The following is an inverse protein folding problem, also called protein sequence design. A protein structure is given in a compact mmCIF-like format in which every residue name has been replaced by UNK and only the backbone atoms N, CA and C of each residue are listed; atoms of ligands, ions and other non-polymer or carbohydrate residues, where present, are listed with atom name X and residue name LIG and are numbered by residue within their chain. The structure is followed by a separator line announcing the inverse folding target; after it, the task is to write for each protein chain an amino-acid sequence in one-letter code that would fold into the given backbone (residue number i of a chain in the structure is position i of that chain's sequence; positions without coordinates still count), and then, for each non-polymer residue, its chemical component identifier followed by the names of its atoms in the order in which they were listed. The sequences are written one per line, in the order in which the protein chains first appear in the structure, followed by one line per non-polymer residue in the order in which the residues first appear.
data_IF_482487521364
#
_entry.id   IF_482487521364
#
_cell.length_a   1.000
_cell.length_b   1.000
_cell.length_c   1.000
_cell.angle_alpha   90.00
_cell.angle_beta   90.00
_cell.angle_gamma   90.00
#
_symmetry.space_group_name_H-M   'P 1'
#
loop_
_entity.id
_entity.type
_entity.pdbx_description
1 polymer ?
#
# COMPACT_ATOMS: atom_id res chain seq x y z
N UNK A 1 -13.15 -14.57 23.68
CA UNK A 1 -12.30 -14.00 22.90
C UNK A 1 -11.48 -14.56 22.26
N UNK A 2 -10.87 -14.20 20.84
CA UNK A 2 -9.72 -14.75 20.42
C UNK A 2 -8.52 -13.54 20.74
N UNK A 3 -7.23 -14.08 21.66
CA UNK A 3 -6.11 -13.98 21.87
C UNK A 3 -5.03 -13.96 20.73
N UNK A 4 -5.96 -13.37 19.41
CA UNK A 4 -5.04 -13.21 18.11
C UNK A 4 -3.67 -12.87 18.70
N UNK A 5 -2.32 -13.04 18.23
CA UNK A 5 -1.01 -12.62 17.97
C UNK A 5 -1.04 -11.03 17.56
N UNK A 6 -0.04 -10.85 17.65
CA UNK A 6 -0.11 -9.50 16.33
C UNK A 6 0.48 -10.05 14.98
N UNK A 7 0.72 -11.26 15.13
CA UNK A 7 1.04 -11.70 13.43
C UNK A 7 -0.14 -12.19 12.96
N UNK A 8 -1.05 -12.67 13.55
CA UNK A 8 -2.10 -13.10 13.27
C UNK A 8 -2.91 -12.05 12.74
N UNK A 9 -2.72 -11.41 13.61
CA UNK A 9 -3.61 -9.47 13.42
C UNK A 9 -3.14 -8.94 12.18
N UNK A 10 -2.27 -9.16 12.25
CA UNK A 10 -1.28 -8.13 11.05
C UNK A 10 -1.50 -9.00 9.82
N UNK A 11 -1.06 -10.48 9.72
CA UNK A 11 -1.45 -11.23 8.46
C UNK A 11 -3.28 -11.03 8.20
N UNK A 12 -3.56 -11.02 9.09
CA UNK A 12 -5.19 -10.77 8.50
C UNK A 12 -5.21 -9.31 7.64
N UNK A 13 -5.22 -8.34 9.06
CA UNK A 13 -4.66 -7.45 8.09
C UNK A 13 -4.34 -6.86 6.77
N UNK A 14 -3.06 -7.58 6.47
CA UNK A 14 -2.28 -7.57 5.34
C UNK A 14 -3.12 -8.10 4.18
N UNK A 15 -4.01 -9.21 4.56
CA UNK A 15 -4.59 -9.65 3.85
C UNK A 15 -5.87 -8.99 2.97
N UNK A 16 -6.44 -8.39 3.85
CA UNK A 16 -7.45 -7.72 3.54
C UNK A 16 -7.33 -6.50 2.45
N UNK A 17 -5.99 -5.76 2.71
CA UNK A 17 -5.85 -4.80 2.04
C UNK A 17 -4.99 -5.14 0.62
N UNK A 18 -4.34 -6.32 0.66
CA UNK A 18 -3.49 -6.98 -0.34
C UNK A 18 -2.97 -8.01 0.00
N UNK A 19 -3.50 -8.93 -0.22
CA UNK A 19 -3.04 -10.21 0.43
C UNK A 19 -1.95 -10.65 -0.97
N UNK A 20 -2.00 -10.35 -2.01
CA UNK A 20 -1.07 -10.97 -2.82
C UNK A 20 0.45 -10.43 -3.21
N UNK A 21 0.24 -8.59 -3.06
CA UNK A 21 1.55 -8.10 -3.36
C UNK A 21 2.19 -7.94 -1.77
N UNK A 22 1.15 -8.30 -0.74
CA UNK A 22 1.90 -8.58 1.14
C UNK A 22 2.76 -9.88 0.84
N UNK A 23 1.99 -10.75 0.17
CA UNK A 23 2.61 -12.01 0.60
C UNK A 23 4.37 -11.81 -0.49
N UNK A 24 4.06 -11.72 -1.79
CA UNK A 24 5.33 -11.35 -2.31
C UNK A 24 6.35 -11.03 -1.79
N UNK A 25 6.00 -9.85 -0.93
CA UNK A 25 7.65 -9.35 -0.15
C UNK A 25 7.75 -10.20 1.24
N UNK A 26 6.64 -10.96 1.69
CA UNK A 26 7.31 -11.82 2.49
C UNK A 26 8.15 -12.86 2.44
N UNK A 27 8.01 -13.44 0.89
CA UNK A 27 8.28 -14.11 0.49
C UNK A 27 9.92 -14.10 0.39
N UNK A 28 9.82 -12.91 -0.40
CA UNK A 28 11.33 -12.57 -0.69
C UNK A 28 11.99 -12.31 0.20
N UNK A 29 11.61 -11.63 1.48
CA UNK A 29 12.19 -11.40 2.73
C UNK A 29 12.47 -12.89 3.37
N UNK A 30 12.09 -13.79 3.20
CA UNK A 30 12.01 -15.03 3.43
C UNK A 30 13.91 -15.57 3.02
N UNK A 31 14.28 -15.17 1.91
CA UNK A 31 15.54 -15.68 2.10
C UNK A 31 16.59 -14.62 2.34
N UNK A 32 16.14 -13.46 2.89
CA UNK A 32 17.13 -12.58 2.95
C UNK A 32 17.41 -12.38 4.73
N UNK A 33 16.00 -12.15 4.71
CA UNK A 33 15.58 -11.53 6.27
C UNK A 33 14.69 -11.94 6.96
N UNK A 34 13.95 -13.07 7.41
CA UNK A 34 12.97 -13.79 7.62
C UNK A 34 12.43 -13.17 9.02
N UNK A 35 12.65 -12.82 9.79
CA UNK A 35 12.63 -11.72 10.63
C UNK A 35 12.13 -10.63 10.68
N UNK A 36 12.66 -9.99 9.19
CA UNK A 36 12.27 -8.73 9.27
C UNK A 36 10.73 -8.88 8.35
N UNK A 37 10.60 -10.19 8.35
CA UNK A 37 8.92 -10.45 6.94
C UNK A 37 8.10 -10.11 8.42
N UNK A 38 8.46 -10.96 9.72
CA UNK A 38 7.71 -10.96 10.76
C UNK A 38 7.38 -9.82 11.18
N UNK A 39 8.04 -9.09 11.42
CA UNK A 39 8.36 -7.14 11.56
C UNK A 39 7.27 -6.52 10.95
N UNK A 40 7.48 -6.99 9.27
CA UNK A 40 6.80 -5.83 8.26
C UNK A 40 4.76 -6.32 9.08
N UNK A 41 4.65 -7.60 8.92
CA UNK A 41 3.57 -7.87 9.66
C UNK A 41 2.63 -7.73 10.92
N UNK A 42 3.67 -7.41 11.68
CA UNK A 42 3.49 -7.42 13.18
C UNK A 42 2.89 -5.97 13.58
N UNK A 43 4.09 -4.91 13.48
CA UNK A 43 4.16 -3.91 13.20
C UNK A 43 3.53 -3.19 12.76
N UNK A 44 3.25 -2.85 11.74
CA UNK A 44 2.98 -1.67 10.23
C UNK A 44 1.55 -1.98 9.99
N UNK A 45 0.64 -3.13 9.98
CA UNK A 45 -0.51 -4.13 10.03
C UNK A 45 -0.84 -4.35 10.93
N UNK A 46 -0.13 -5.55 11.98
CA UNK A 46 -0.76 -5.99 12.95
C UNK A 46 -1.12 -4.79 14.36
N UNK A 47 -0.26 -4.00 14.56
CA UNK A 47 -0.42 -2.59 15.34
C UNK A 47 -1.05 -1.37 14.95
N UNK A 48 -0.58 -1.07 13.35
CA UNK A 48 -1.02 0.24 13.75
C UNK A 48 -2.19 0.26 12.48
N UNK A 49 -2.34 -0.24 11.43
CA UNK A 49 -3.22 -0.50 10.77
C UNK A 49 -4.86 -0.92 11.22
N UNK A 50 -4.47 -2.05 11.72
CA UNK A 50 -5.55 -2.51 12.70
C UNK A 50 -6.61 -1.69 13.55
N UNK A 51 -5.77 -0.14 13.99
CA UNK A 51 -6.21 0.86 14.87
C UNK A 51 -7.41 1.25 14.23
N UNK A 52 -8.52 1.45 14.75
CA UNK A 52 -10.19 1.51 14.76
C UNK A 52 -9.86 3.12 14.63
N UNK A 53 -9.27 3.95 14.52
CA UNK A 53 -8.67 5.47 14.80
C UNK A 53 -9.13 6.48 13.52
N UNK A 54 -8.67 5.15 12.46
CA UNK A 54 -8.84 5.56 10.83
C UNK A 54 -9.46 4.54 10.32
N UNK A 55 -9.96 4.55 9.43
CA UNK A 55 -10.64 3.45 8.24
C UNK A 55 -9.20 3.16 7.35
N UNK A 56 -9.00 2.24 6.84
CA UNK A 56 -8.63 1.64 5.71
C UNK A 56 -8.19 2.41 4.60
N UNK A 57 -9.10 3.12 3.76
CA UNK A 57 -9.07 3.82 2.74
C UNK A 57 -8.09 5.22 3.65
N UNK A 58 -8.51 5.73 4.51
CA UNK A 58 -8.17 7.05 4.52
C UNK A 58 -6.12 6.81 4.97
N UNK A 59 -6.15 5.45 5.73
CA UNK A 59 -4.64 5.02 6.26
C UNK A 59 -4.14 4.77 4.88
N UNK A 60 -4.29 4.62 3.47
CA UNK A 60 -4.25 4.27 2.25
C UNK A 60 -3.50 5.33 1.47
N UNK A 61 -4.83 5.83 1.78
CA UNK A 61 -4.92 7.86 1.29
C UNK A 61 -3.14 8.30 1.69
N UNK A 62 -3.62 8.00 2.95
CA UNK A 62 -1.92 8.75 3.43
C UNK A 62 -0.96 7.77 3.08
N UNK A 63 -0.68 6.87 3.10
CA UNK A 63 0.67 6.06 2.85
C UNK A 63 0.73 6.65 1.59
N UNK A 64 0.38 6.29 0.03
CA UNK A 64 0.13 7.02 -0.99
C UNK A 64 0.77 8.41 -1.15
N UNK A 65 0.24 9.03 -0.27
CA UNK A 65 1.04 10.78 -0.01
C UNK A 65 2.36 10.63 0.39
N UNK A 66 2.54 10.27 1.42
CA UNK A 66 3.76 9.93 2.01
C UNK A 66 5.07 9.24 0.94
N UNK A 67 4.79 7.87 0.48
CA UNK A 67 5.47 7.41 -0.57
C UNK A 67 6.11 8.24 -1.36
N UNK A 68 4.99 8.63 -2.25
CA UNK A 68 4.84 10.00 -3.23
C UNK A 68 5.76 10.83 -2.77
N UNK A 69 5.89 11.52 -1.52
CA UNK A 69 6.26 12.70 -1.34
C UNK A 69 7.93 12.21 -0.91
N UNK A 70 8.41 10.96 -0.95
CA UNK A 70 9.70 10.80 -0.38
C UNK A 70 10.50 10.37 -1.63
N UNK A 71 9.89 10.05 -2.25
CA UNK A 71 10.27 10.18 -4.23
C UNK A 71 11.33 9.19 -4.37
N UNK A 72 11.58 7.91 -3.29
CA UNK A 72 12.66 7.22 -3.40
C UNK A 72 11.78 5.66 -3.24
N UNK A 73 10.86 5.65 -3.14
CA UNK A 73 10.11 4.38 -2.66
C UNK A 73 9.12 4.16 -3.86
N UNK A 74 9.65 4.08 -4.81
CA UNK A 74 8.49 3.65 -6.11
C UNK A 74 7.91 2.31 -6.17
N UNK A 75 8.86 1.48 -5.80
CA UNK A 75 7.53 0.03 -5.74
C UNK A 75 7.17 -0.23 -4.22
N UNK A 76 6.81 0.61 -3.42
CA UNK A 76 6.48 0.16 -2.28
C UNK A 76 5.00 1.04 -2.49
N UNK A 77 5.59 2.25 -3.59
CA UNK A 77 4.50 3.33 -3.92
C UNK A 77 3.21 2.34 -4.65
N UNK A 78 4.08 1.59 -5.75
CA UNK A 78 3.26 0.50 -6.59
C UNK A 78 2.38 -0.10 -5.94
N UNK A 79 3.13 -0.29 -4.83
CA UNK A 79 1.82 -1.76 -4.22
C UNK A 79 0.71 -1.06 -3.43
N UNK A 80 1.33 0.05 -2.70
CA UNK A 80 0.20 0.97 -2.31
C UNK A 80 -1.05 1.47 -2.86
N UNK A 81 -0.34 1.62 -3.98
CA UNK A 81 -1.73 2.03 -4.95
C UNK A 81 -2.70 1.44 -5.68
N UNK A 82 -2.11 -0.55 -5.76
CA UNK A 82 -2.96 -1.07 -5.90
C UNK A 82 -3.70 -1.70 -4.48
N UNK A 83 -3.10 -1.45 -3.32
CA UNK A 83 -3.93 -1.55 -1.85
C UNK A 83 -5.10 -0.46 -1.93
N UNK A 84 -4.87 0.93 -2.34
CA UNK A 84 -5.96 2.14 -2.12
C UNK A 84 -6.97 1.56 -3.04
N UNK A 85 -6.91 0.98 -4.41
CA UNK A 85 -7.75 0.42 -5.05
C UNK A 85 -8.71 -0.41 -4.58
N UNK A 86 -8.08 -1.79 -3.53
CA UNK A 86 -8.40 -2.55 -2.97
C UNK A 86 -9.51 -1.92 -1.76
N UNK A 87 -9.09 -1.05 -1.39
CA UNK A 87 -9.66 -0.82 -0.02
C UNK A 87 -10.78 0.30 -0.16
N UNK A 88 -11.39 0.88 -1.98
CA UNK A 88 -12.24 1.33 -2.35
C UNK A 88 -11.60 2.96 -2.61
N UNK A 89 -10.84 3.41 -3.19
CA UNK A 89 -10.55 4.69 -3.69
C UNK A 89 -10.54 4.52 -5.07
N UNK A 90 -10.93 5.45 -5.43
CA UNK A 90 -11.26 5.84 -7.07
C UNK A 90 -9.97 5.99 -7.61
N UNK A 91 -9.55 5.78 -8.44
CA UNK A 91 -8.58 6.26 -9.39
C UNK A 91 -8.14 7.81 -9.73
N UNK A 92 -9.47 8.87 -9.89
CA UNK A 92 -9.91 10.08 -9.44
C UNK A 92 -9.18 10.37 -8.00
N UNK A 93 -9.50 10.03 -7.37
CA UNK A 93 -9.42 10.27 -5.53
C UNK A 93 -7.65 10.04 -5.81
N UNK A 94 -7.13 9.26 -6.11
CA UNK A 94 -5.90 8.83 -5.97
C UNK A 94 -4.82 9.52 -7.30
N UNK A 95 -5.48 10.28 -8.00
CA UNK A 95 -4.86 11.06 -8.96
C UNK A 95 -4.58 12.15 -8.27
N UNK A 96 -6.05 13.16 -7.74
CA UNK A 96 -6.35 14.14 -7.33
C UNK A 96 -5.26 14.23 -5.83
N UNK A 97 -5.24 13.45 -5.25
CA UNK A 97 -4.26 13.40 -4.08
C UNK A 97 -2.74 13.53 -4.39
N UNK A 98 -2.28 12.49 -5.51
CA UNK A 98 -0.70 12.45 -6.13
C UNK A 98 -0.37 14.03 -6.64
N UNK A 99 -1.72 14.45 -7.54
CA UNK A 99 -1.18 15.89 -8.11
C UNK A 99 -0.91 16.81 -6.35
N UNK A 100 -1.82 16.88 -5.51
CA UNK A 100 -1.58 17.59 -4.17
C UNK A 100 0.54 17.71 -3.84
N UNK A 101 0.64 16.60 -3.92
CA UNK A 101 1.99 16.01 -3.66
C UNK A 101 2.85 16.99 -4.51
N UNK A 102 2.89 17.67 -5.72
CA UNK A 102 3.58 18.61 -6.09
C UNK A 102 3.34 19.99 -5.60
N UNK A 103 2.49 20.13 -4.39
CA UNK A 103 2.66 21.50 -3.92
C UNK A 103 3.84 21.02 -2.49
N UNK A 104 3.70 19.79 -2.02
CA UNK A 104 4.54 20.23 -0.78
C UNK A 104 5.99 19.39 -1.28
N UNK A 105 6.31 18.56 -2.16
CA UNK A 105 7.38 17.64 -2.98
C UNK A 105 7.96 18.02 -4.14
N UNK A 106 6.99 18.54 -4.90
CA UNK A 106 7.94 19.12 -5.98
C UNK A 106 7.28 18.24 -7.29
N UNK A 107 7.38 19.18 -8.51
CA UNK A 107 6.65 18.87 -9.69
C UNK A 107 7.16 17.40 -10.48
N UNK A 108 8.82 17.52 -10.29
CA UNK A 108 9.22 15.69 -10.42
C UNK A 108 8.64 14.90 -9.29
N UNK A 109 8.52 14.77 -8.28
CA UNK A 109 8.01 13.64 -7.30
C UNK A 109 6.81 13.33 -7.77
N UNK A 110 5.93 14.24 -7.98
CA UNK A 110 4.18 14.32 -8.04
C UNK A 110 4.41 13.13 -10.12
N UNK A 111 5.02 13.87 -10.66
CA UNK A 111 5.26 13.09 -11.92
C UNK A 111 5.60 12.14 -11.96
N UNK A 112 6.83 11.21 -11.31
CA UNK A 112 7.18 10.06 -10.77
C UNK A 112 6.16 9.21 -10.17
N UNK A 113 5.03 9.80 -9.29
CA UNK A 113 4.28 9.06 -8.76
C UNK A 113 3.16 9.01 -9.62
N UNK A 114 2.37 9.94 -10.57
CA UNK A 114 1.96 9.62 -11.49
C UNK A 114 1.70 8.68 -12.35
N UNK A 115 3.16 8.17 -12.70
CA UNK A 115 3.36 7.64 -13.43
C UNK A 115 3.39 6.35 -13.19
N UNK A 116 3.88 5.76 -11.91
CA UNK A 116 3.28 4.52 -11.52
C UNK A 116 1.67 4.60 -11.04
N UNK A 117 1.01 5.32 -10.84
CA UNK A 117 -0.11 5.45 -10.92
C UNK A 117 -1.12 4.26 -12.25
N UNK A 118 -0.42 5.55 -13.26
CA UNK A 118 -0.61 4.87 -14.65
C UNK A 118 -0.16 3.33 -14.60
N UNK A 119 0.50 2.99 -14.31
CA UNK A 119 1.32 1.37 -14.61
C UNK A 119 0.48 0.38 -13.89
N UNK A 120 -0.05 0.88 -12.34
CA UNK A 120 -1.22 0.22 -12.00
C UNK A 120 -2.45 0.22 -12.17
N UNK A 121 -3.26 1.54 -12.76
CA UNK A 121 -4.15 1.29 -13.08
C UNK A 121 -4.05 0.60 -14.78
N UNK A 122 -3.26 0.45 -15.54
CA UNK A 122 -3.12 -0.20 -16.73
C UNK A 122 -3.20 -2.20 -15.83
N UNK A 123 -2.35 -1.95 -15.47
CA UNK A 123 -2.53 -3.03 -14.78
C UNK A 123 -3.58 -4.06 -13.93
N UNK A 124 -3.95 -3.32 -13.44
CA UNK A 124 -5.67 -2.79 -12.90
C UNK A 124 -6.61 -3.76 -13.40
N UNK A 125 -6.78 -2.68 -14.59
CA UNK A 125 -7.52 -2.44 -15.81
C UNK A 125 -7.52 -4.16 -16.51
N UNK A 126 -6.16 -4.76 -16.86
CA UNK A 126 -5.78 -5.89 -17.26
C UNK A 126 -6.78 -7.35 -17.12
N UNK A 127 -6.15 -7.07 -15.41
CA UNK A 127 -6.49 -8.10 -14.49
C UNK A 127 -8.22 -8.20 -14.34
N UNK A 128 -9.06 -6.90 -14.32
CA UNK A 128 -10.53 -7.39 -14.72
C UNK A 128 -11.08 -7.77 -15.98
N UNK A 129 -9.82 -7.05 -16.76
CA UNK A 129 -10.65 -7.82 -18.15
C UNK A 129 -10.61 -9.85 -18.66
N UNK A 130 -9.30 -10.11 -17.52
CA UNK A 130 -9.11 -11.31 -17.42
C UNK A 130 -10.43 -12.13 -17.19
N UNK A 131 -10.92 -11.71 -16.66
CA UNK A 131 -11.87 -12.51 -15.02
C UNK A 131 -13.15 -12.50 -16.51
#
# INVERSE_FOLDING_TARGET
MSDKTRFETGLAMLNQIDGKGGQQVVETLQEIAPDFGKYLIEFPFGDIYSRKGADLKTREIATIAALAALGNARPQLKIHLRACLNVGCSRTEITEILMQMAVYAGFPTALNALFAAKEVFEEAGEEAKAK
#
